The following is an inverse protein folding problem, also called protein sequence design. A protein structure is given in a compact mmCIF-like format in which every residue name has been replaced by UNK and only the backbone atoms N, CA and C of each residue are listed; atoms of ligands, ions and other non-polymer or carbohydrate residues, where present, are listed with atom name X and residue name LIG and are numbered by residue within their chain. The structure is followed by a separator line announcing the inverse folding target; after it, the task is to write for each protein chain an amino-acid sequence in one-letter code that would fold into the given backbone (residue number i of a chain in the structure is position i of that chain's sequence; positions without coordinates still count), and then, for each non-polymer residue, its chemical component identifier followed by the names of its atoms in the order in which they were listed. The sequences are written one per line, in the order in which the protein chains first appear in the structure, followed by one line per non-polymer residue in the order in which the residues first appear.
data_IF_075363183753
#
_entry.id   IF_075363183753
#
_cell.length_a   1.000
_cell.length_b   1.000
_cell.length_c   1.000
_cell.angle_alpha   90.00
_cell.angle_beta   90.00
_cell.angle_gamma   90.00
#
_symmetry.space_group_name_H-M   'P 1'
#
loop_
_entity.id
_entity.type
_entity.pdbx_description
1 polymer ?
#
# COMPACT_ATOMS: atom_id res chain seq x y z
N UNK A 1 68.34 -5.14 12.87
CA UNK A 1 67.34 -3.79 12.21
C UNK A 1 66.71 -4.36 10.93
N UNK A 2 65.78 -3.86 11.02
CA UNK A 2 64.62 -3.22 9.84
C UNK A 2 63.71 -4.64 9.26
N UNK A 3 62.16 -4.10 9.86
CA UNK A 3 61.26 -3.66 9.06
C UNK A 3 60.56 -5.20 7.85
N UNK A 4 60.85 -6.08 9.02
CA UNK A 4 59.59 -7.20 8.53
C UNK A 4 58.83 -7.54 9.59
N UNK A 5 58.83 -6.67 10.85
CA UNK A 5 58.21 -6.76 11.90
C UNK A 5 56.91 -5.65 12.32
N UNK A 6 56.87 -4.55 10.82
CA UNK A 6 56.13 -3.67 11.46
C UNK A 6 55.16 -3.36 10.38
N UNK A 7 54.70 -4.27 9.45
CA UNK A 7 53.90 -4.43 8.58
C UNK A 7 52.29 -5.05 8.73
N UNK A 8 52.43 -5.80 10.15
CA UNK A 8 51.35 -6.27 10.79
C UNK A 8 50.56 -5.98 11.94
N UNK A 9 50.33 -5.06 11.95
CA UNK A 9 49.99 -3.72 13.19
C UNK A 9 49.46 -2.47 12.70
N UNK A 10 48.79 -2.82 11.36
CA UNK A 10 48.31 -1.38 10.85
C UNK A 10 47.15 -1.52 9.25
N UNK A 11 46.37 -2.57 10.06
CA UNK A 11 45.27 -3.20 9.02
C UNK A 11 44.12 -3.44 9.70
N UNK A 12 43.82 -2.80 11.29
CA UNK A 12 42.50 -2.99 11.82
C UNK A 12 42.63 -2.33 12.90
N UNK A 13 43.10 -0.32 12.22
CA UNK A 13 42.45 0.35 13.13
C UNK A 13 42.05 1.69 11.87
N UNK A 14 41.06 1.69 11.12
CA UNK A 14 40.46 2.19 10.49
C UNK A 14 38.75 2.19 10.09
N UNK A 15 38.21 1.65 10.96
CA UNK A 15 36.57 1.50 10.65
C UNK A 15 35.54 2.13 12.03
N UNK A 16 36.17 2.93 12.12
CA UNK A 16 34.87 4.06 12.94
C UNK A 16 35.39 5.39 12.58
N UNK A 17 34.28 6.14 12.73
CA UNK A 17 34.43 8.00 12.28
C UNK A 17 34.70 8.15 11.12
N UNK A 18 33.43 9.12 10.10
CA UNK A 18 32.63 9.73 10.88
C UNK A 18 31.18 9.55 9.68
N UNK A 19 30.10 9.35 10.40
CA UNK A 19 28.78 9.89 9.38
C UNK A 19 28.10 10.14 10.75
N UNK A 20 28.17 11.83 10.65
CA UNK A 20 27.29 12.97 11.10
C UNK A 20 26.17 12.78 9.72
N UNK A 21 25.00 12.94 10.02
CA UNK A 21 23.89 12.66 11.37
C UNK A 21 23.16 14.08 11.03
N UNK A 22 21.73 13.65 10.91
CA UNK A 22 20.87 14.43 11.08
C UNK A 22 19.55 13.17 11.43
N UNK A 23 18.84 12.93 13.17
CA UNK A 23 17.46 12.93 13.31
C UNK A 23 17.49 13.51 14.20
N UNK A 24 16.57 14.46 14.80
CA UNK A 24 15.95 14.80 16.07
C UNK A 24 14.77 14.28 17.10
N UNK A 25 15.55 13.13 17.82
CA UNK A 25 13.90 13.03 18.86
C UNK A 25 13.91 13.78 19.98
N UNK A 26 13.28 14.23 20.50
CA UNK A 26 13.24 15.01 22.13
C UNK A 26 12.52 13.79 23.27
N UNK A 27 13.42 13.21 23.83
CA UNK A 27 12.99 12.55 24.94
C UNK A 27 13.47 12.99 26.19
N UNK A 28 11.82 12.99 27.14
CA UNK A 28 12.00 13.83 28.22
C UNK A 28 12.75 13.01 29.37
N UNK A 29 13.17 14.13 30.35
CA UNK A 29 13.68 13.27 31.99
C UNK A 29 13.56 14.96 32.91
N UNK A 30 13.50 14.52 34.04
CA UNK A 30 12.69 15.10 35.02
C UNK A 30 13.37 15.66 36.30
N UNK A 31 12.37 16.50 36.73
CA UNK A 31 13.16 16.69 38.47
C UNK A 31 12.80 18.33 38.75
N UNK A 32 11.64 18.02 39.81
CA UNK A 32 11.91 19.40 41.16
C UNK A 32 12.63 20.24 41.52
N UNK A 33 11.62 21.35 42.21
CA UNK A 33 11.83 22.07 43.09
C UNK A 33 10.65 23.26 43.19
N UNK A 34 9.54 22.94 44.59
CA UNK A 34 9.14 23.23 45.89
C UNK A 34 8.72 24.40 45.68
N UNK A 35 7.68 25.05 46.56
CA UNK A 35 7.11 25.54 47.50
C UNK A 35 6.44 26.93 47.10
N UNK A 36 5.74 27.06 47.22
CA UNK A 36 4.39 28.61 47.89
C UNK A 36 4.94 29.73 48.32
N UNK A 37 4.32 30.75 48.70
CA UNK A 37 3.04 30.71 49.01
C UNK A 37 1.87 31.86 48.15
N UNK A 38 0.65 31.57 49.28
CA UNK A 38 -0.53 32.52 48.46
C UNK A 38 -0.63 34.08 48.87
N UNK A 39 -1.97 35.08 48.41
CA UNK A 39 -2.34 35.88 48.90
C UNK A 39 -3.79 36.29 47.45
N UNK A 40 -5.21 35.69 47.98
CA UNK A 40 -6.00 36.91 48.51
C UNK A 40 -6.12 38.52 47.94
N UNK A 41 -7.34 39.05 47.40
CA UNK A 41 -8.82 38.58 47.32
C UNK A 41 -9.32 39.79 46.81
N UNK A 42 -10.67 39.24 45.77
CA UNK A 42 -12.08 40.40 45.65
C UNK A 42 -11.40 41.52 45.05
N UNK A 43 -12.24 41.68 44.36
CA UNK A 43 -13.56 42.71 43.63
C UNK A 43 -14.07 42.45 42.72
N UNK A 44 -15.32 42.19 42.91
CA UNK A 44 -17.09 42.21 41.99
C UNK A 44 -17.01 43.57 41.23
N UNK A 45 -17.35 43.30 39.31
CA UNK A 45 -18.51 43.93 39.44
C UNK A 45 -19.11 43.14 37.63
N UNK A 46 -19.97 43.03 37.58
CA UNK A 46 -21.16 42.56 36.38
C UNK A 46 -20.93 43.68 35.06
N UNK A 47 -20.77 42.36 34.21
CA UNK A 47 -21.19 42.44 33.00
C UNK A 47 -21.47 41.14 32.50
N UNK A 48 -22.85 40.81 32.12
CA UNK A 48 -23.60 40.15 31.19
C UNK A 48 -24.75 40.80 30.42
N UNK A 49 -24.82 39.99 29.12
CA UNK A 49 -24.80 39.34 28.90
C UNK A 49 -23.67 38.61 27.55
N UNK A 50 -24.11 37.91 26.65
CA UNK A 50 -24.87 36.76 26.36
C UNK A 50 -23.83 35.26 26.21
N UNK A 51 -24.71 34.34 26.71
CA UNK A 51 -24.21 32.71 26.86
C UNK A 51 -24.45 32.03 25.46
N UNK A 52 -22.43 31.75 25.14
CA UNK A 52 -22.23 30.60 24.68
C UNK A 52 -21.56 29.70 25.12
N UNK A 53 -21.97 29.23 25.80
CA UNK A 53 -21.33 27.77 26.86
C UNK A 53 -20.56 26.97 25.95
N UNK A 54 -19.06 27.00 25.63
CA UNK A 54 -18.61 25.82 25.02
C UNK A 54 -18.72 25.06 26.54
N UNK A 55 -19.76 23.87 26.21
CA UNK A 55 -20.09 22.96 27.61
C UNK A 55 -18.94 21.59 26.87
N UNK A 56 -17.52 21.41 27.75
CA UNK A 56 -17.14 20.53 27.30
C UNK A 56 -17.72 19.25 27.96
N UNK A 57 -17.87 18.10 27.06
CA UNK A 57 -18.89 17.39 27.41
C UNK A 57 -19.19 16.42 25.93
N UNK A 58 -18.49 16.45 24.96
CA UNK A 58 -19.09 15.64 23.87
C UNK A 58 -18.50 14.04 23.93
N UNK A 59 -19.11 13.48 24.51
CA UNK A 59 -19.42 11.62 24.12
C UNK A 59 -19.89 12.09 22.37
N UNK A 60 -19.17 11.77 21.08
CA UNK A 60 -19.51 11.27 20.24
C UNK A 60 -20.37 10.13 20.16
N UNK A 61 -21.45 11.12 20.30
CA UNK A 61 -23.23 9.86 19.87
C UNK A 61 -22.83 9.96 18.37
N UNK A 62 -22.16 8.69 18.30
CA UNK A 62 -22.75 7.59 16.83
C UNK A 62 -24.01 8.51 16.02
N UNK A 63 -24.19 9.49 14.92
CA UNK A 63 -25.17 9.63 14.17
C UNK A 63 -24.84 8.38 13.25
N UNK A 64 -25.04 7.06 13.82
CA UNK A 64 -25.48 6.38 12.45
C UNK A 64 -26.47 6.50 11.57
N UNK A 65 -25.96 6.45 10.23
CA UNK A 65 -27.17 6.61 9.31
C UNK A 65 -28.05 5.67 9.20
N UNK A 66 -29.30 5.59 8.94
CA UNK A 66 -30.12 4.84 8.71
C UNK A 66 -29.82 3.50 8.16
N UNK A 67 -30.24 2.12 8.71
CA UNK A 67 -29.40 1.46 8.38
C UNK A 67 -30.32 -0.05 8.43
N UNK A 68 -30.61 -1.29 7.40
CA UNK A 68 -31.15 -2.12 7.33
C UNK A 68 -30.16 -2.98 7.85
N UNK A 69 -30.03 -3.49 9.09
CA UNK A 69 -28.89 -4.44 9.58
C UNK A 69 -29.84 -5.66 9.65
N UNK A 70 -29.12 -6.80 9.35
CA UNK A 70 -28.86 -7.95 9.50
C UNK A 70 -28.10 -9.32 10.05
N UNK A 71 -28.13 -9.95 11.53
CA UNK A 71 -26.77 -10.31 11.79
C UNK A 71 -27.40 -12.17 11.74
N UNK A 72 -26.74 -12.66 10.31
CA UNK A 72 -26.94 -14.26 10.49
C UNK A 72 -25.59 -14.46 11.36
N UNK A 73 -26.44 -15.81 12.38
CA UNK A 73 -25.32 -16.42 13.51
C UNK A 73 -25.44 -17.84 13.24
N UNK A 74 -23.97 -18.25 13.10
CA UNK A 74 -23.87 -19.72 12.94
C UNK A 74 -24.39 -20.01 14.98
N UNK A 75 -24.62 -20.55 15.18
CA UNK A 75 -24.98 -21.85 16.24
C UNK A 75 -25.13 -23.31 15.88
N UNK A 76 -23.91 -23.74 14.94
CA UNK A 76 -23.89 -24.88 14.74
C UNK A 76 -22.88 -25.51 15.80
N UNK A 77 -22.64 -27.20 15.83
CA UNK A 77 -22.40 -28.09 16.63
C UNK A 77 -20.60 -27.54 17.18
N UNK A 78 -19.75 -26.71 16.28
CA UNK A 78 -18.65 -26.41 16.70
C UNK A 78 -18.68 -25.07 17.59
N UNK A 79 -19.67 -24.38 17.77
CA UNK A 79 -20.08 -23.21 18.55
C UNK A 79 -20.72 -23.34 19.73
N UNK A 80 -20.07 -23.88 20.83
CA UNK A 80 -20.29 -24.30 21.96
C UNK A 80 -20.87 -23.01 22.74
N UNK A 81 -21.78 -23.70 23.35
CA UNK A 81 -22.53 -22.69 24.78
C UNK A 81 -22.06 -21.72 24.84
N UNK A 82 -20.90 -21.77 25.25
CA UNK A 82 -20.16 -20.49 25.91
C UNK A 82 -19.66 -19.11 25.01
N UNK A 83 -19.26 -20.02 24.13
CA UNK A 83 -19.01 -18.95 22.92
C UNK A 83 -20.27 -18.38 21.87
N UNK A 84 -21.53 -18.81 21.92
CA UNK A 84 -22.92 -18.64 21.18
C UNK A 84 -22.51 -17.24 22.30
N UNK A 85 -23.36 -17.42 23.65
CA UNK A 85 -23.29 -16.23 24.28
C UNK A 85 -21.78 -14.95 24.45
N UNK A 86 -21.15 -15.17 23.56
CA UNK A 86 -19.92 -14.37 23.56
C UNK A 86 -20.59 -13.53 22.23
N UNK A 87 -21.05 -14.17 21.47
CA UNK A 87 -21.60 -13.32 19.96
C UNK A 87 -22.65 -12.78 20.51
N UNK A 88 -23.38 -13.45 20.93
CA UNK A 88 -24.91 -12.39 21.65
C UNK A 88 -24.50 -11.06 22.21
N UNK A 89 -23.15 -11.40 23.21
CA UNK A 89 -22.65 -9.96 23.89
C UNK A 89 -22.37 -8.93 22.65
N UNK A 90 -21.64 -9.34 22.00
CA UNK A 90 -20.60 -8.59 20.47
C UNK A 90 -21.99 -8.26 20.01
N UNK A 91 -23.14 -8.70 19.90
CA UNK A 91 -24.04 -8.13 19.02
C UNK A 91 -24.64 -6.87 20.07
N UNK A 92 -24.85 -7.29 21.23
CA UNK A 92 -25.34 -6.76 22.15
C UNK A 92 -24.79 -5.34 22.17
N UNK A 93 -23.39 -5.22 22.68
CA UNK A 93 -22.42 -4.50 22.29
C UNK A 93 -22.34 -3.78 20.97
N UNK A 94 -22.69 -3.81 19.97
CA UNK A 94 -22.76 -3.12 18.61
C UNK A 94 -24.54 -2.61 18.74
N UNK A 95 -25.00 -3.01 19.44
CA UNK A 95 -26.49 -2.24 19.54
C UNK A 95 -26.46 -1.17 20.26
N UNK A 96 -25.51 -1.23 21.22
CA UNK A 96 -25.36 -0.01 21.98
C UNK A 96 -24.64 1.36 21.08
N UNK A 97 -23.65 0.56 20.33
CA UNK A 97 -23.15 2.03 19.32
C UNK A 97 -24.26 2.45 18.62
N UNK A 98 -25.05 2.17 17.97
CA UNK A 98 -25.90 2.25 16.75
C UNK A 98 -27.56 3.22 17.64
N UNK A 99 -27.69 3.95 16.51
CA UNK A 99 -29.19 4.81 16.44
C UNK A 99 -30.03 3.81 16.42
N UNK A 100 -31.30 3.12 17.09
CA UNK A 100 -32.17 2.01 17.18
C UNK A 100 -33.75 2.82 16.68
N UNK A 101 -34.10 3.21 15.53
CA UNK A 101 -35.14 3.28 15.49
C UNK A 101 -36.26 3.13 14.28
N UNK A 102 -37.45 3.68 14.06
CA UNK A 102 -38.09 3.21 12.98
C UNK A 102 -37.77 3.66 11.72
N UNK A 103 -37.11 5.32 12.05
CA UNK A 103 -36.41 5.54 10.79
C UNK A 103 -35.36 5.61 11.28
N UNK A 104 -34.12 5.34 12.01
CA UNK A 104 -32.42 5.22 11.91
C UNK A 104 -32.64 3.67 11.53
N UNK A 105 -31.82 3.01 12.67
CA UNK A 105 -31.20 1.60 12.53
C UNK A 105 -32.55 0.49 12.45
N UNK A 106 -32.69 -0.27 11.10
CA UNK A 106 -33.43 -1.61 11.87
C UNK A 106 -32.81 -2.69 12.44
N UNK A 107 -33.05 -3.47 12.40
CA UNK A 107 -32.09 -5.20 13.13
C UNK A 107 -32.66 -6.13 13.28
N UNK A 108 -32.11 -7.18 12.71
CA UNK A 108 -32.40 -8.54 12.60
C UNK A 108 -31.92 -9.44 12.49
N UNK A 109 -32.46 -10.95 13.19
CA UNK A 109 -31.42 -11.79 13.80
C UNK A 109 -32.02 -13.04 13.09
N UNK A 110 -31.00 -13.76 12.20
CA UNK A 110 -31.07 -15.30 12.10
C UNK A 110 -30.20 -15.96 12.71
N UNK A 111 -30.65 -17.00 13.26
CA UNK A 111 -29.89 -18.12 13.70
C UNK A 111 -29.70 -19.26 12.70
N UNK A 112 -28.49 -19.71 12.67
CA UNK A 112 -28.77 -20.86 12.01
C UNK A 112 -28.15 -22.53 12.21
N UNK A 113 -27.71 -23.64 11.87
CA UNK A 113 -27.38 -24.42 11.99
C UNK A 113 -27.70 -25.86 10.77
N UNK A 114 -28.27 -26.86 11.19
CA UNK A 114 -28.90 -27.59 10.20
C UNK A 114 -30.20 -26.66 9.46
N UNK A 115 -30.72 -25.86 10.43
CA UNK A 115 -32.39 -25.34 10.23
C UNK A 115 -31.74 -24.00 10.19
N UNK A 116 -32.84 -23.28 9.54
CA UNK A 116 -32.73 -21.33 9.72
C UNK A 116 -33.86 -21.35 10.35
N UNK A 117 -33.76 -20.54 11.63
CA UNK A 117 -34.57 -19.44 12.70
C UNK A 117 -34.22 -17.89 12.34
N UNK A 118 -35.42 -17.70 12.31
CA UNK A 118 -35.60 -16.33 12.25
C UNK A 118 -35.96 -15.58 13.68
N UNK A 119 -34.83 -15.11 14.45
CA UNK A 119 -35.48 -15.19 15.55
C UNK A 119 -35.97 -13.25 15.89
N UNK A 120 -35.85 -12.65 15.28
CA UNK A 120 -36.71 -11.38 15.21
C UNK A 120 -36.43 -10.62 13.34
N UNK A 121 -37.70 -9.69 12.82
CA UNK A 121 -37.31 -9.18 11.47
C UNK A 121 -37.15 -7.57 11.81
N UNK A 122 -37.00 -7.14 11.21
CA UNK A 122 -36.50 -5.76 11.09
C UNK A 122 -37.72 -5.14 11.68
N UNK A 123 -38.66 -4.85 11.40
CA UNK A 123 -40.16 -4.54 11.95
C UNK A 123 -40.67 -4.97 13.59
N UNK A 124 -39.53 -5.87 14.36
CA UNK A 124 -40.06 -6.08 15.80
C UNK A 124 -39.76 -5.33 16.69
N UNK A 125 -38.84 -4.84 16.60
CA UNK A 125 -38.19 -3.66 17.77
C UNK A 125 -37.38 -2.28 17.44
N UNK A 126 -37.88 -1.83 17.81
CA UNK A 126 -37.35 -0.12 17.39
C UNK A 126 -36.66 0.55 18.81
N UNK A 127 -35.99 -0.17 19.67
CA UNK A 127 -35.70 0.22 21.11
C UNK A 127 -34.81 -0.86 21.38
N UNK A 128 -33.67 -0.35 21.88
CA UNK A 128 -32.65 -1.05 22.21
C UNK A 128 -32.86 -1.89 23.64
N UNK A 129 -33.46 -1.56 24.63
CA UNK A 129 -33.93 -2.38 25.62
C UNK A 129 -34.54 -3.21 25.05
N UNK A 130 -35.37 -3.49 24.42
CA UNK A 130 -36.46 -4.66 23.36
C UNK A 130 -35.45 -5.48 22.54
N UNK A 131 -34.81 -4.69 21.85
CA UNK A 131 -33.58 -5.71 21.06
C UNK A 131 -32.91 -7.04 21.82
N UNK A 132 -32.52 -6.12 22.85
CA UNK A 132 -31.36 -6.34 23.80
C UNK A 132 -31.98 -8.13 24.81
N UNK A 133 -32.67 -7.54 24.87
CA UNK A 133 -33.83 -8.27 25.80
C UNK A 133 -34.47 -9.77 24.67
N UNK A 134 -35.11 -9.73 23.35
CA UNK A 134 -34.98 -10.45 22.48
C UNK A 134 -33.92 -11.41 22.35
N UNK A 135 -32.42 -10.96 21.79
CA UNK A 135 -31.15 -10.64 21.69
C UNK A 135 -30.75 -12.17 23.28
N UNK A 136 -31.64 -11.58 23.81
CA UNK A 136 -30.76 -12.88 25.23
C UNK A 136 -31.11 -14.07 25.55
N UNK A 137 -32.78 -14.10 24.87
CA UNK A 137 -33.52 -15.12 25.01
C UNK A 137 -33.34 -16.05 23.46
N UNK A 138 -32.71 -15.86 22.83
CA UNK A 138 -32.27 -16.65 21.64
C UNK A 138 -31.42 -17.93 22.56
N UNK A 139 -31.56 -19.41 22.05
CA UNK A 139 -31.17 -20.62 22.17
C UNK A 139 -30.39 -20.89 20.77
N UNK A 140 -29.31 -21.13 21.16
CA UNK A 140 -28.68 -21.81 20.01
C UNK A 140 -29.17 -22.87 18.82
N UNK A 141 -29.34 -23.10 17.72
CA UNK A 141 -29.50 -24.52 17.25
C UNK A 141 -28.50 -25.51 17.37
N UNK A 142 -28.67 -26.75 16.77
CA UNK A 142 -27.43 -27.55 16.83
C UNK A 142 -27.80 -28.20 15.31
N UNK A 143 -26.12 -29.08 15.45
CA UNK A 143 -25.49 -29.85 14.22
C UNK A 143 -25.57 -28.76 12.98
N UNK A 144 -25.12 -29.20 12.23
CA UNK A 144 -24.29 -28.38 10.79
C UNK A 144 -24.52 -27.54 10.70
N UNK A 145 -23.88 -26.92 9.42
CA UNK A 145 -23.82 -25.22 9.19
C UNK A 145 -24.11 -24.99 7.71
N UNK A 146 -25.29 -24.85 7.70
CA UNK A 146 -26.43 -24.82 6.43
C UNK A 146 -26.25 -23.23 5.97
N UNK A 147 -24.82 -22.35 5.33
CA UNK A 147 -24.64 -20.40 5.63
C UNK A 147 -25.27 -20.69 4.27
N UNK A 148 -25.31 -21.27 2.90
CA UNK A 148 -26.20 -20.95 2.18
C UNK A 148 -27.49 -20.88 2.00
N UNK A 149 -28.58 -21.48 2.91
CA UNK A 149 -29.76 -21.82 3.66
C UNK A 149 -29.52 -20.17 4.17
N UNK A 150 -28.99 -20.32 5.31
CA UNK A 150 -29.14 -18.88 6.41
C UNK A 150 -29.39 -17.74 5.16
N UNK A 151 -28.18 -16.97 3.71
CA UNK A 151 -27.97 -16.19 3.08
C UNK A 151 -29.39 -16.22 2.14
N UNK A 152 -29.55 -17.26 1.90
CA UNK A 152 -30.93 -17.13 1.53
C UNK A 152 -31.94 -16.59 2.05
N UNK A 153 -32.69 -17.70 3.36
CA UNK A 153 -33.61 -17.20 4.30
C UNK A 153 -33.30 -15.78 4.15
N UNK A 154 -32.78 -15.12 4.53
CA UNK A 154 -32.08 -13.47 5.05
C UNK A 154 -32.55 -12.71 3.43
N UNK A 155 -32.32 -13.26 2.25
CA UNK A 155 -32.88 -12.54 1.31
C UNK A 155 -33.94 -12.48 1.33
N UNK A 156 -34.94 -13.96 0.63
CA UNK A 156 -36.06 -14.07 0.80
C UNK A 156 -37.23 -13.60 1.74
N UNK A 157 -36.92 -13.76 3.36
CA UNK A 157 -37.69 -13.66 3.82
C UNK A 157 -37.62 -11.94 5.02
N UNK A 158 -36.56 -11.82 5.21
CA UNK A 158 -35.80 -10.93 6.16
C UNK A 158 -35.60 -9.52 5.47
N UNK A 159 -34.74 -9.36 4.75
CA UNK A 159 -34.74 -8.19 3.72
C UNK A 159 -36.18 -7.73 2.69
N UNK A 160 -37.06 -8.44 2.93
CA UNK A 160 -38.65 -7.80 2.39
C UNK A 160 -38.75 -6.92 2.87
N UNK A 161 -39.95 -6.20 2.06
CA UNK A 161 -40.66 -5.26 2.47
C UNK A 161 -41.71 -5.30 3.68
N UNK A 162 -42.40 -6.33 3.20
CA UNK A 162 -43.00 -7.50 4.30
C UNK A 162 -42.54 -7.48 5.98
N UNK A 163 -41.17 -7.78 5.74
CA UNK A 163 -40.39 -7.86 7.23
C UNK A 163 -40.08 -6.84 7.76
N UNK A 164 -39.90 -5.32 6.71
CA UNK A 164 -39.41 -4.06 7.59
C UNK A 164 -38.42 -3.89 6.95
N UNK A 165 -37.63 -4.25 5.93
CA UNK A 165 -36.64 -3.81 5.25
C UNK A 165 -37.64 -2.56 4.46
N UNK A 166 -36.84 -1.48 4.23
CA UNK A 166 -37.15 -0.61 3.88
C UNK A 166 -36.83 -0.50 1.78
N UNK A 167 -37.64 -0.03 1.44
CA UNK A 167 -38.01 -0.17 -0.32
C UNK A 167 -36.44 0.87 -0.91
N UNK A 168 -35.92 0.08 -2.02
CA UNK A 168 -34.89 0.59 -2.61
C UNK A 168 -34.79 2.04 -3.00
N UNK A 169 -36.07 2.69 -3.10
CA UNK A 169 -36.59 3.86 -3.40
C UNK A 169 -35.98 5.32 -2.14
N UNK A 170 -35.79 4.68 -0.89
CA UNK A 170 -35.33 5.12 0.56
C UNK A 170 -34.22 5.28 0.16
N UNK A 171 -33.43 4.61 -0.66
CA UNK A 171 -31.47 4.83 -0.57
C UNK A 171 -31.43 4.41 0.52
N UNK A 172 -31.64 3.39 1.70
CA UNK A 172 -31.59 2.84 3.20
C UNK A 172 -30.68 1.73 2.60
N UNK A 173 -29.42 1.78 2.97
CA UNK A 173 -28.18 0.52 3.69
C UNK A 173 -28.87 -0.65 3.28
N UNK A 174 -28.86 -1.86 2.65
CA UNK A 174 -28.89 -3.32 3.54
C UNK A 174 -27.72 -3.92 3.86
N UNK A 175 -27.42 -4.13 5.15
CA UNK A 175 -26.14 -5.15 5.53
C UNK A 175 -26.82 -6.09 6.38
N UNK A 176 -25.84 -7.42 5.96
CA UNK A 176 -25.88 -8.70 6.24
C UNK A 176 -24.39 -8.87 7.09
N UNK A 177 -24.36 -8.88 8.42
CA UNK A 177 -23.04 -9.58 9.35
C UNK A 177 -23.07 -11.20 9.80
N UNK A 178 -22.30 -12.18 8.93
CA UNK A 178 -22.19 -13.51 8.71
C UNK A 178 -21.45 -13.90 10.30
N UNK A 179 -21.61 -14.35 10.76
CA UNK A 179 -20.28 -15.00 12.36
C UNK A 179 -20.77 -16.70 12.37
N UNK A 180 -19.37 -17.04 11.95
CA UNK A 180 -19.26 -18.14 12.26
C UNK A 180 -18.06 -19.00 12.24
N UNK A 181 -17.74 -20.41 13.03
CA UNK A 181 -16.53 -20.90 13.05
C UNK A 181 -16.52 -21.84 11.66
N UNK A 182 -17.37 -22.73 11.23
CA UNK A 182 -16.99 -23.77 10.64
C UNK A 182 -16.80 -23.50 9.13
N UNK A 183 -16.96 -24.59 8.50
CA UNK A 183 -17.15 -24.70 7.06
C UNK A 183 -18.37 -24.77 6.46
N UNK A 184 -19.07 -24.22 5.78
CA UNK A 184 -20.41 -24.63 5.13
C UNK A 184 -20.35 -25.60 4.75
N UNK A 185 -21.58 -26.16 4.72
CA UNK A 185 -21.96 -28.04 4.30
C UNK A 185 -22.74 -27.40 3.04
N UNK A 186 -22.99 -26.56 2.78
CA UNK A 186 -24.37 -26.33 1.61
C UNK A 186 -23.24 -25.34 0.76
N UNK A 187 -23.83 -24.56 -0.43
CA UNK A 187 -23.07 -23.66 -1.47
C UNK A 187 -23.29 -22.67 -0.90
N UNK A 188 -22.20 -21.49 -0.35
CA UNK A 188 -22.50 -20.22 -0.56
C UNK A 188 -22.35 -19.16 -1.88
N UNK A 189 -21.43 -19.60 -2.84
CA UNK A 189 -20.99 -18.69 -3.61
C UNK A 189 -21.94 -17.97 -4.36
N UNK A 190 -22.62 -18.92 -4.79
CA UNK A 190 -24.24 -18.37 -5.74
C UNK A 190 -25.45 -17.55 -4.96
N UNK A 191 -25.22 -17.79 -3.89
CA UNK A 191 -26.43 -17.00 -2.95
C UNK A 191 -25.75 -15.95 -2.51
N UNK A 192 -24.56 -15.81 -2.32
CA UNK A 192 -23.69 -14.87 -2.11
C UNK A 192 -23.94 -13.57 -3.21
N UNK A 193 -23.60 -14.24 -4.36
CA UNK A 193 -23.49 -13.40 -5.19
C UNK A 193 -24.66 -12.53 -6.04
N UNK A 194 -26.08 -13.56 -5.77
CA UNK A 194 -27.33 -13.15 -5.78
C UNK A 194 -27.41 -12.16 -4.92
N UNK A 195 -27.21 -11.70 -3.25
CA UNK A 195 -27.19 -10.94 -2.04
C UNK A 195 -26.56 -9.94 -2.70
N UNK A 196 -25.56 -10.21 -3.04
CA UNK A 196 -24.60 -8.55 -3.32
C UNK A 196 -25.18 -7.92 -4.84
N UNK A 197 -25.91 -9.08 -5.70
CA UNK A 197 -26.47 -8.26 -7.09
C UNK A 197 -27.34 -7.64 -6.48
N UNK A 198 -28.27 -7.86 -5.39
CA UNK A 198 -29.53 -7.27 -4.89
C UNK A 198 -29.35 -6.19 -3.68
N UNK A 199 -27.93 -5.58 -4.06
CA UNK A 199 -27.79 -4.22 -2.88
C UNK A 199 -27.37 -5.27 -1.53
N UNK A 200 -27.64 -6.07 -1.19
CA UNK A 200 -27.11 -6.69 0.05
C UNK A 200 -25.54 -6.19 0.44
N UNK A 201 -24.74 -5.61 1.08
CA UNK A 201 -23.51 -5.78 1.55
C UNK A 201 -23.31 -6.73 2.46
N UNK A 202 -22.53 -7.59 2.46
CA UNK A 202 -22.12 -8.78 3.59
C UNK A 202 -20.90 -8.60 4.04
N UNK A 203 -20.57 -8.61 5.35
CA UNK A 203 -19.62 -8.72 5.94
C UNK A 203 -19.30 -9.93 6.80
N UNK A 204 -18.23 -10.61 6.57
CA UNK A 204 -18.30 -12.43 7.05
C UNK A 204 -17.07 -12.04 7.99
N UNK A 205 -17.41 -12.52 9.25
CA UNK A 205 -16.60 -12.89 10.47
C UNK A 205 -16.40 -14.50 11.17
N UNK A 206 -15.16 -14.55 10.70
CA UNK A 206 -14.52 -16.32 10.85
C UNK A 206 -14.17 -16.10 12.30
N UNK A 207 -14.31 -17.37 13.00
CA UNK A 207 -13.81 -17.37 14.60
C UNK A 207 -13.24 -18.35 14.13
N UNK A 208 -11.95 -18.74 14.82
CA UNK A 208 -11.33 -19.61 15.58
C UNK A 208 -10.61 -20.74 13.93
N UNK A 209 -11.77 -21.67 13.43
CA UNK A 209 -11.70 -22.59 12.89
C UNK A 209 -12.56 -22.63 11.10
N UNK A 210 -12.51 -21.09 10.86
CA UNK A 210 -13.36 -20.58 10.06
C UNK A 210 -12.99 -20.93 8.92
N UNK A 211 -13.48 -21.44 7.65
CA UNK A 211 -12.63 -21.60 6.21
C UNK A 211 -12.95 -20.04 5.47
N UNK A 212 -11.38 -19.78 5.79
CA UNK A 212 -11.47 -17.95 5.04
C UNK A 212 -11.78 -18.05 3.74
N UNK A 213 -11.42 -19.66 2.73
CA UNK A 213 -12.35 -19.21 1.32
C UNK A 213 -13.56 -18.95 1.23
N UNK A 214 -14.21 -19.92 2.15
CA UNK A 214 -15.79 -19.89 2.07
C UNK A 214 -15.89 -18.24 2.40
N UNK A 215 -15.87 -17.15 3.68
CA UNK A 215 -15.62 -16.22 4.10
C UNK A 215 -15.47 -15.19 2.80
N UNK A 216 -14.36 -15.17 1.83
CA UNK A 216 -14.48 -14.61 0.89
C UNK A 216 -15.29 -14.52 -0.02
N UNK A 217 -15.52 -16.04 -0.44
CA UNK A 217 -16.46 -16.11 -1.54
C UNK A 217 -18.04 -15.46 -1.07
N UNK A 218 -18.46 -15.30 0.55
CA UNK A 218 -19.78 -14.57 1.05
C UNK A 218 -19.23 -13.63 0.85
N UNK A 219 -17.99 -13.12 1.36
CA UNK A 219 -18.30 -11.38 1.79
C UNK A 219 -18.29 -10.42 0.09
N UNK A 220 -18.77 -9.49 0.54
CA UNK A 220 -18.62 -8.19 -0.33
C UNK A 220 -17.58 -7.87 -0.59
N UNK A 221 -17.41 -6.78 -1.57
CA UNK A 221 -16.10 -6.37 -2.04
C UNK A 221 -15.38 -4.81 -1.59
N UNK A 222 -14.58 -3.89 -1.25
CA UNK A 222 -13.47 -5.16 -1.15
C UNK A 222 -13.09 -5.98 -0.03
N UNK A 223 -12.64 -7.27 -0.25
CA UNK A 223 -12.64 -8.47 0.91
C UNK A 223 -11.57 -7.50 2.32
N UNK A 224 -10.66 -6.69 1.91
CA UNK A 224 -9.83 -6.59 3.21
C UNK A 224 -10.90 -5.51 4.17
N UNK A 225 -11.78 -5.39 3.81
CA UNK A 225 -13.06 -4.63 4.24
C UNK A 225 -14.12 -4.77 4.84
N UNK A 226 -14.11 -6.58 3.80
CA UNK A 226 -15.70 -7.27 4.61
C UNK A 226 -15.30 -8.26 4.95
N UNK A 227 -14.17 -9.02 5.18
CA UNK A 227 -13.39 -10.42 5.68
C UNK A 227 -12.92 -9.84 6.93
N UNK A 228 -13.36 -10.67 7.98
CA UNK A 228 -12.43 -10.39 9.18
C UNK A 228 -12.19 -11.76 10.03
N UNK A 229 -11.45 -12.13 9.87
CA UNK A 229 -11.23 -13.41 10.60
C UNK A 229 -10.51 -12.85 12.32
N UNK A 230 -10.78 -14.11 13.45
CA UNK A 230 -10.61 -13.23 14.68
C UNK A 230 -9.98 -14.95 15.19
N UNK A 231 -9.04 -14.78 15.98
CA UNK A 231 -8.67 -16.34 16.67
C UNK A 231 -9.53 -17.19 17.63
N UNK A 232 -10.17 -15.97 18.17
CA UNK A 232 -10.99 -16.02 18.99
C UNK A 232 -12.42 -15.47 19.35
N UNK A 233 -13.76 -15.83 20.01
CA UNK A 233 -14.55 -15.65 20.09
C UNK A 233 -14.43 -13.94 21.40
N UNK A 234 -13.63 -14.18 22.01
CA UNK A 234 -13.08 -13.34 23.01
C UNK A 234 -12.53 -11.63 22.46
N UNK A 235 -12.01 -12.14 21.15
CA UNK A 235 -11.39 -10.79 20.41
C UNK A 235 -12.30 -10.52 19.17
N UNK A 236 -13.55 -11.44 19.14
CA UNK A 236 -14.81 -10.63 18.37
C UNK A 236 -15.81 -9.18 18.88
N UNK A 237 -15.36 -9.08 20.21
CA UNK A 237 -15.40 -7.66 20.82
C UNK A 237 -15.12 -6.42 20.48
N UNK A 238 -13.71 -6.44 19.99
CA UNK A 238 -13.07 -5.62 18.84
C UNK A 238 -13.54 -5.02 17.76
N UNK A 239 -13.98 -6.03 16.87
CA UNK A 239 -14.97 -5.76 16.13
C UNK A 239 -15.76 -4.53 15.95
N UNK A 240 -16.50 -4.55 17.26
CA UNK A 240 -17.39 -3.52 17.97
C UNK A 240 -16.81 -2.38 17.38
N UNK A 241 -15.41 -2.11 18.02
CA UNK A 241 -15.27 -0.28 17.51
C UNK A 241 -15.22 -0.38 15.85
N UNK A 242 -14.11 -0.87 14.93
CA UNK A 242 -14.50 -0.91 14.02
C UNK A 242 -15.85 -0.96 12.89
N UNK A 243 -16.39 -2.04 13.15
CA UNK A 243 -17.50 -1.51 12.91
C UNK A 243 -18.63 -0.06 13.22
N UNK A 244 -18.38 -0.07 14.02
CA UNK A 244 -18.94 1.40 14.75
C UNK A 244 -18.37 2.60 13.75
N UNK A 245 -17.06 2.63 13.63
CA UNK A 245 -16.31 3.88 12.77
C UNK A 245 -17.29 3.97 11.53
N UNK A 246 -17.25 2.42 10.53
CA UNK A 246 -17.41 1.36 9.15
C UNK A 246 -19.31 2.14 9.15
N UNK A 247 -20.04 1.92 10.20
CA UNK A 247 -21.16 2.03 10.65
C UNK A 247 -22.14 3.43 11.00
N UNK A 248 -21.29 4.54 11.61
CA UNK A 248 -21.67 5.77 12.03
C UNK A 248 -21.19 6.68 10.85
N UNK A 249 -21.74 6.79 9.56
CA UNK A 249 -22.37 7.03 8.70
C UNK A 249 -21.24 8.63 8.55
N UNK A 250 -20.32 8.36 9.29
CA UNK A 250 -18.82 9.46 8.82
C UNK A 250 -18.56 9.28 7.34
N UNK A 251 -18.24 9.95 6.69
CA UNK A 251 -18.32 9.92 5.45
C UNK A 251 -16.51 9.81 5.59
N UNK A 252 -16.85 8.20 5.16
CA UNK A 252 -14.98 7.17 4.53
C UNK A 252 -14.10 8.17 3.85
N UNK A 253 -14.20 9.31 2.72
CA UNK A 253 -13.89 9.85 2.11
C UNK A 253 -13.76 11.31 2.68
N UNK A 254 -14.12 11.74 3.87
CA UNK A 254 -13.87 13.12 4.45
C UNK A 254 -12.89 12.79 5.71
N UNK A 255 -13.04 11.37 6.07
CA UNK A 255 -12.10 10.99 7.27
C UNK A 255 -10.81 10.59 6.91
N UNK A 256 -10.03 10.62 5.61
CA UNK A 256 -9.01 9.66 5.67
C UNK A 256 -9.31 8.70 4.56
N UNK A 257 -8.88 8.47 3.10
CA UNK A 257 -9.23 7.10 2.25
C UNK A 257 -7.99 7.58 1.73
N UNK A 258 -7.39 5.82 1.24
CA UNK A 258 -6.71 5.50 0.99
C UNK A 258 -6.61 5.27 -1.09
N UNK A 259 -7.81 5.24 -1.32
CA UNK A 259 -7.81 5.32 -3.38
C UNK A 259 -6.90 6.91 -3.56
N UNK A 260 -6.33 6.52 -4.54
CA UNK A 260 -5.39 6.58 -5.52
C UNK A 260 -5.98 8.29 -6.05
N UNK A 261 -7.11 8.21 -6.66
CA UNK A 261 -7.93 8.94 -7.32
C UNK A 261 -9.41 9.63 -6.86
N UNK A 262 -10.54 8.45 -7.27
CA UNK A 262 -11.62 9.17 -6.91
C UNK A 262 -12.49 7.75 -5.56
N UNK A 263 -12.62 8.71 -4.36
CA UNK A 263 -13.36 7.99 -3.37
C UNK A 263 -14.42 8.07 -3.82
N UNK A 264 -15.59 7.17 -3.58
CA UNK A 264 -16.90 6.78 -3.50
C UNK A 264 -17.22 6.47 -2.24
N UNK A 265 -18.32 6.95 -1.01
CA UNK A 265 -18.81 6.95 -0.36
C UNK A 265 -19.65 5.01 -0.53
N UNK A 266 -19.49 4.28 0.57
CA UNK A 266 -20.40 3.29 0.53
C UNK A 266 -21.64 3.80 1.66
N UNK A 267 -22.47 2.77 1.53
CA UNK A 267 -23.34 2.96 2.43
C UNK A 267 -22.58 2.87 3.51
N UNK A 268 -21.18 1.97 4.16
CA UNK A 268 -20.52 1.51 5.24
C UNK A 268 -19.27 2.06 5.05
N UNK A 269 -19.03 2.18 3.86
CA UNK A 269 -17.90 2.37 3.63
C UNK A 269 -16.96 2.95 2.69
N UNK A 270 -16.27 3.00 1.81
CA UNK A 270 -16.08 3.29 0.54
C UNK A 270 -15.51 2.68 -0.42
N UNK A 271 -15.19 2.75 -1.79
CA UNK A 271 -14.73 2.22 -2.61
C UNK A 271 -14.03 3.05 -3.26
N UNK A 272 -12.79 2.82 -4.30
CA UNK A 272 -11.93 3.84 -4.82
C UNK A 272 -13.08 3.14 -6.46
N UNK A 273 -12.92 4.33 -7.08
CA UNK A 273 -13.05 4.46 -8.85
C UNK A 273 -11.97 5.76 -9.15
N UNK A 274 -11.76 5.04 -11.00
CA UNK A 274 -10.64 5.81 -11.32
C UNK A 274 -11.54 6.68 -11.91
N UNK A 275 -10.99 7.99 -12.72
CA UNK A 275 -11.19 8.44 -14.00
C UNK A 275 -11.10 7.69 -15.41
N UNK A 276 -12.01 8.50 -15.83
CA UNK A 276 -12.11 8.55 -17.65
C UNK A 276 -10.44 7.67 -17.86
N UNK A 277 -10.09 6.67 -18.76
CA UNK A 277 -9.03 6.48 -18.84
C UNK A 277 -8.26 5.54 -18.08
N UNK A 278 -8.88 5.32 -17.02
CA UNK A 278 -8.12 3.99 -16.24
C UNK A 278 -8.54 3.16 -15.54
N UNK A 279 -8.62 1.88 -15.50
CA UNK A 279 -9.27 0.56 -14.25
C UNK A 279 -8.30 0.75 -13.04
N UNK A 280 -9.65 -0.05 -12.33
CA UNK A 280 -8.82 -0.03 -10.66
C UNK A 280 -8.27 -1.54 -10.71
N UNK A 281 -6.98 -1.32 -9.92
CA UNK A 281 -6.42 -2.35 -10.20
C UNK A 281 -6.71 -3.35 -9.20
N UNK A 282 -6.08 -4.70 -9.03
CA UNK A 282 -6.75 -5.53 -8.29
C UNK A 282 -6.14 -5.29 -6.52
N UNK A 283 -5.76 -4.35 -6.22
CA UNK A 283 -5.27 -3.96 -4.94
C UNK A 283 -6.85 -3.05 -4.30
N UNK A 284 -7.75 -2.58 -5.56
CA UNK A 284 -9.11 -1.97 -5.30
C UNK A 284 -8.87 -0.66 -4.54
N UNK A 285 -7.52 0.20 -4.33
CA UNK A 285 -7.13 1.23 -4.50
C UNK A 285 -6.34 2.16 -5.21
N UNK A 286 -5.46 1.44 -5.83
CA UNK A 286 -4.79 2.30 -7.48
C UNK A 286 -5.27 2.23 -8.57
N UNK A 287 -5.23 3.15 -9.72
CA UNK A 287 -5.46 3.01 -10.67
C UNK A 287 -4.58 3.20 -11.77
N UNK A 288 -4.76 1.88 -12.71
CA UNK A 288 -3.60 1.75 -14.06
C UNK A 288 -4.39 2.41 -15.03
N UNK A 289 -3.74 3.41 -15.24
CA UNK A 289 -4.15 4.35 -16.65
C UNK A 289 -4.20 2.51 -18.09
N UNK A 290 -5.85 2.93 -18.22
CA UNK A 290 -6.05 2.02 -19.67
C UNK A 290 -5.71 2.97 -20.88
N UNK A 291 -4.84 2.60 -21.15
CA UNK A 291 -3.59 3.71 -21.96
C UNK A 291 -4.40 3.93 -23.84
N UNK A 292 -5.13 5.39 -23.55
CA UNK A 292 -5.63 5.61 -25.14
C UNK A 292 -4.05 5.99 -25.70
N UNK A 293 -3.05 5.33 -25.82
CA UNK A 293 -1.76 5.00 -26.66
C UNK A 293 -1.38 3.95 -25.78
N UNK A 294 -1.36 2.66 -26.87
CA UNK A 294 -0.66 1.34 -26.09
C UNK A 294 0.55 1.43 -26.65
N UNK A 295 1.32 0.13 -26.39
CA UNK A 295 2.39 0.44 -26.38
C UNK A 295 2.48 -0.36 -27.59
N UNK A 296 3.43 0.59 -29.06
CA UNK A 296 3.49 -0.54 -30.03
C UNK A 296 3.48 -0.04 -31.15
N UNK A 297 3.45 1.57 -31.58
CA UNK A 297 3.74 2.19 -32.65
C UNK A 297 3.22 3.87 -32.06
N UNK A 298 4.63 4.37 -31.87
CA UNK A 298 5.07 5.73 -32.73
C UNK A 298 4.20 7.36 -31.75
N UNK A 299 4.83 7.59 -30.95
CA UNK A 299 5.42 8.65 -30.84
C UNK A 299 6.62 8.66 -29.67
N UNK A 300 7.39 9.64 -29.55
CA UNK A 300 8.67 9.87 -28.45
C UNK A 300 8.44 11.28 -28.29
N UNK A 301 8.01 11.96 -27.07
CA UNK A 301 8.15 11.65 -25.94
C UNK A 301 6.69 12.37 -25.48
N UNK A 302 6.12 13.20 -26.18
CA UNK A 302 4.84 13.53 -25.58
C UNK A 302 3.51 13.43 -26.83
N UNK A 303 2.48 12.90 -26.88
CA UNK A 303 0.99 12.70 -27.37
C UNK A 303 0.13 14.13 -26.80
N UNK A 304 0.06 14.84 -27.85
CA UNK A 304 -1.63 15.43 -28.06
C UNK A 304 -2.90 15.42 -28.33
N UNK A 305 -3.87 15.08 -27.91
CA UNK A 305 -4.97 15.11 -28.83
C UNK A 305 -6.09 16.40 -29.42
N UNK A 306 -5.77 17.33 -30.41
CA UNK A 306 -6.58 18.38 -30.38
C UNK A 306 -7.45 18.26 -31.24
N UNK A 307 -8.69 18.40 -31.74
CA UNK A 307 -9.73 18.36 -32.25
C UNK A 307 -9.95 17.09 -33.35
N UNK A 308 -9.75 15.86 -32.42
CA UNK A 308 -9.60 14.67 -32.76
C UNK A 308 -8.94 13.76 -33.59
N UNK A 309 -7.52 14.68 -33.73
CA UNK A 309 -6.72 14.17 -34.27
C UNK A 309 -5.10 14.11 -33.90
N UNK A 310 -4.37 13.22 -33.45
CA UNK A 310 -3.09 12.97 -33.06
C UNK A 310 -1.91 13.42 -33.50
N UNK A 311 -1.30 14.58 -32.66
CA UNK A 311 -0.44 15.32 -32.59
C UNK A 311 0.65 15.04 -31.41
N UNK A 312 1.68 14.60 -32.21
CA UNK A 312 3.30 14.65 -31.93
C UNK A 312 3.73 16.01 -31.53
N UNK A 313 4.19 16.17 -30.14
CA UNK A 313 5.64 16.62 -30.17
C UNK A 313 6.50 16.46 -29.53
N UNK A 314 7.47 17.19 -29.48
CA UNK A 314 8.96 17.01 -28.62
C UNK A 314 9.43 17.95 -27.90
N UNK A 315 10.22 17.61 -27.05
CA UNK A 315 10.72 18.21 -25.86
C UNK A 315 11.59 18.99 -26.41
N UNK A 316 11.35 20.58 -25.18
CA UNK A 316 12.60 21.50 -25.84
C UNK A 316 14.12 20.64 -25.33
N UNK A 317 14.65 20.81 -26.90
CA UNK A 317 16.19 20.61 -27.21
C UNK A 317 16.00 19.38 -28.35
N UNK A 318 15.20 19.21 -28.74
CA UNK A 318 14.50 17.74 -29.56
C UNK A 318 13.70 18.32 -30.57
N UNK A 319 13.78 18.04 -32.19
CA UNK A 319 12.74 18.36 -33.43
C UNK A 319 12.34 16.75 -33.69
N UNK A 320 10.85 17.36 -34.15
CA UNK A 320 10.02 16.53 -34.63
C UNK A 320 11.12 15.91 -36.18
N UNK A 321 10.87 14.81 -36.21
CA UNK A 321 11.51 14.25 -37.18
C UNK A 321 10.71 14.20 -38.66
N UNK A 322 10.75 14.01 -40.18
CA UNK A 322 10.16 14.04 -41.09
C UNK A 322 9.07 12.78 -40.72
N UNK A 323 9.16 11.80 -40.35
CA UNK A 323 7.87 10.64 -39.91
C UNK A 323 6.93 11.58 -39.01
N UNK A 324 6.80 12.77 -38.28
CA UNK A 324 6.40 12.98 -37.28
C UNK A 324 5.70 12.16 -35.94
N UNK A 325 7.09 11.50 -35.95
CA UNK A 325 6.63 10.59 -35.03
C UNK A 325 8.03 10.23 -33.86
N UNK A 326 9.41 10.40 -34.43
CA UNK A 326 10.35 10.77 -33.50
C UNK A 326 11.08 11.51 -33.45
N UNK A 327 11.28 11.82 -32.56
CA UNK A 327 12.02 13.07 -32.14
C UNK A 327 13.45 13.17 -31.88
N UNK A 328 14.52 13.89 -32.98
CA UNK A 328 15.95 13.56 -32.96
C UNK A 328 16.39 15.17 -32.22
N UNK A 329 17.58 14.93 -31.54
CA UNK A 329 18.04 15.84 -30.43
C UNK A 329 18.64 16.70 -31.13
N UNK A 330 18.38 18.16 -31.16
CA UNK A 330 19.42 19.45 -31.97
C UNK A 330 20.75 19.00 -31.31
N UNK A 331 21.79 18.84 -32.15
CA UNK A 331 22.68 18.92 -31.64
C UNK A 331 23.10 19.79 -31.44
N UNK A 332 23.74 20.12 -29.70
CA UNK A 332 23.91 20.85 -29.20
C UNK A 332 24.84 22.17 -29.66
N UNK A 333 25.87 21.27 -30.60
CA UNK A 333 26.43 22.34 -31.07
C UNK A 333 26.07 23.28 -32.68
N UNK A 334 25.14 22.85 -32.82
CA UNK A 334 23.98 23.40 -33.97
C UNK A 334 23.86 24.86 -34.02
N UNK A 335 22.86 24.65 -31.86
CA UNK A 335 22.22 25.64 -31.30
C UNK A 335 23.15 26.93 -31.14
N UNK A 336 24.57 26.90 -31.75
CA UNK A 336 25.16 28.12 -31.15
C UNK A 336 26.38 27.69 -29.89
N UNK A 337 27.41 28.12 -29.65
CA UNK A 337 28.35 27.58 -28.56
C UNK A 337 29.62 28.55 -28.45
N UNK A 338 29.80 28.10 -27.54
CA UNK A 338 30.82 29.31 -26.77
C UNK A 338 32.30 29.15 -27.09
N UNK A 339 32.38 27.77 -27.26
CA UNK A 339 34.01 27.10 -27.64
C UNK A 339 34.56 27.76 -28.84
N UNK A 340 36.05 28.21 -28.27
CA UNK A 340 36.84 28.63 -29.01
C UNK A 340 37.59 28.25 -30.30
N UNK A 341 37.25 27.45 -30.03
CA UNK A 341 37.87 25.64 -31.59
C UNK A 341 36.98 24.93 -31.86
N UNK A 342 36.42 23.73 -30.87
CA UNK A 342 35.75 22.75 -31.48
C UNK A 342 34.26 22.59 -30.81
N UNK A 343 33.38 22.34 -30.56
CA UNK A 343 32.78 21.85 -29.50
C UNK A 343 32.29 20.44 -30.11
N UNK A 344 32.03 19.82 -28.99
CA UNK A 344 31.86 17.93 -29.10
C UNK A 344 30.43 17.59 -28.23
N UNK A 345 29.60 17.20 -28.88
CA UNK A 345 28.54 16.36 -28.19
C UNK A 345 28.84 15.48 -27.64
N UNK A 346 28.54 15.30 -26.39
CA UNK A 346 29.04 14.13 -25.88
C UNK A 346 27.28 13.08 -24.46
N UNK A 347 26.13 12.64 -25.01
CA UNK A 347 25.61 12.18 -24.28
C UNK A 347 24.68 13.42 -23.62
N UNK A 348 24.74 14.47 -23.94
CA UNK A 348 23.59 15.50 -23.70
C UNK A 348 24.51 16.67 -22.32
N UNK A 349 25.92 16.18 -22.50
CA UNK A 349 26.61 17.67 -22.20
C UNK A 349 27.21 18.11 -23.59
N UNK A 350 27.70 19.22 -23.63
CA UNK A 350 28.54 20.14 -24.61
C UNK A 350 29.62 19.93 -24.07
N UNK A 351 30.96 19.65 -24.67
CA UNK A 351 31.95 20.34 -24.21
C UNK A 351 32.62 20.71 -25.60
N UNK A 352 34.18 21.53 -24.63
CA UNK A 352 34.94 21.91 -26.20
C UNK A 352 35.67 21.43 -25.97
N UNK A 353 36.89 21.36 -27.14
CA UNK A 353 37.96 20.82 -27.42
C UNK A 353 38.69 21.69 -28.27
N UNK A 354 40.29 21.63 -27.98
CA UNK A 354 41.36 22.40 -28.90
C UNK A 354 41.54 21.64 -30.28
N UNK A 355 41.96 22.37 -31.05
CA UNK A 355 42.88 22.33 -32.18
C UNK A 355 44.14 21.71 -31.93
N UNK A 356 45.01 20.79 -32.58
CA UNK A 356 46.16 20.21 -31.87
C UNK A 356 47.36 21.06 -32.02
N UNK A 357 47.86 21.22 -30.89
CA UNK A 357 49.02 22.27 -29.89
C UNK A 357 48.03 23.16 -29.63
N UNK A 358 47.16 23.09 -28.56
CA UNK A 358 46.69 23.98 -27.73
C UNK A 358 45.95 23.09 -27.14
N UNK A 359 45.87 23.59 -25.47
CA UNK A 359 45.37 22.90 -24.49
C UNK A 359 44.01 23.54 -24.01
N UNK A 360 42.94 23.32 -23.33
CA UNK A 360 41.54 23.60 -22.90
C UNK A 360 42.32 24.27 -21.43
N UNK A 361 41.73 25.46 -21.36
CA UNK A 361 41.86 26.53 -20.40
C UNK A 361 40.72 26.06 -19.14
N UNK A 362 41.07 26.13 -18.10
CA UNK A 362 40.15 26.14 -16.87
C UNK A 362 38.55 26.97 -17.10
N UNK A 363 38.41 27.63 -17.89
CA UNK A 363 36.97 27.99 -18.15
C UNK A 363 36.34 27.07 -19.11
N UNK A 364 36.78 25.89 -19.48
CA UNK A 364 36.36 24.70 -20.92
C UNK A 364 36.17 25.27 -21.97
N UNK A 365 36.32 26.62 -22.23
CA UNK A 365 35.63 27.14 -23.42
C UNK A 365 36.84 27.54 -24.05
N UNK A 366 37.79 28.47 -23.84
CA UNK A 366 38.37 28.85 -23.99
C UNK A 366 40.07 27.89 -24.76
N UNK A 367 40.94 27.93 -25.51
CA UNK A 367 42.68 27.20 -25.90
C UNK A 367 43.24 28.21 -26.06
N UNK A 368 44.22 28.03 -24.83
CA UNK A 368 45.87 28.53 -25.04
C UNK A 368 47.05 27.62 -25.93
N UNK A 369 47.76 28.33 -26.46
CA UNK A 369 49.04 27.57 -26.65
C UNK A 369 49.95 27.82 -26.22
N UNK A 370 50.57 26.05 -25.46
CA UNK A 370 52.22 25.84 -25.32
C UNK A 370 53.51 27.06 -25.84
N UNK A 371 53.38 27.56 -25.13
CA UNK A 371 54.82 28.53 -25.40
C UNK A 371 55.55 27.70 -24.85
N UNK A 372 56.51 27.39 -26.12
CA UNK A 372 57.04 26.42 -25.84
C UNK A 372 58.64 26.57 -24.94
N UNK A 373 58.10 26.13 -23.41
CA UNK A 373 58.74 26.53 -22.00
C UNK A 373 59.65 25.02 -22.75
N UNK A 374 61.15 25.33 -22.85
CA UNK A 374 62.23 24.12 -22.63
C UNK A 374 62.46 23.46 -21.84
N UNK A 375 61.57 22.66 -21.53
CA UNK A 375 61.96 21.52 -20.34
C UNK A 375 62.90 20.62 -20.26
N UNK A 376 64.08 21.25 -20.40
CA UNK A 376 65.45 20.39 -20.01
C UNK A 376 65.22 19.19 -19.24
N UNK A 377 64.35 17.92 -19.75
CA UNK A 377 64.63 16.75 -19.23
C UNK A 377 65.86 16.48 -18.86
N UNK A 378 65.95 15.95 -17.27
CA UNK A 378 67.07 15.35 -16.68
C UNK A 378 66.94 13.49 -17.11
N UNK A 379 68.33 13.58 -18.00
CA UNK A 379 68.01 11.73 -18.41
C UNK A 379 68.66 10.68 -17.94
N UNK A 380 67.84 10.59 -16.32
CA UNK A 380 68.52 9.39 -15.36
C UNK A 380 66.90 8.72 -15.24
N UNK A 381 65.83 9.38 -15.62
CA UNK A 381 64.64 8.28 -15.63
C UNK A 381 64.18 6.87 -16.64
N UNK A 382 65.25 6.90 -17.53
CA UNK A 382 64.96 6.17 -18.71
C UNK A 382 65.13 4.97 -18.38
N UNK A 383 66.50 4.93 -17.93
CA UNK A 383 67.63 3.20 -17.53
C UNK A 383 66.50 2.62 -16.47
N UNK A 384 65.70 2.68 -15.75
CA UNK A 384 65.19 2.12 -14.75
C UNK A 384 63.86 1.45 -15.76
N UNK A 385 63.19 1.93 -16.51
CA UNK A 385 62.08 1.64 -16.97
C UNK A 385 62.32 0.93 -18.42
N UNK A 386 63.70 0.88 -18.69
CA UNK A 386 64.19 -0.05 -19.87
C UNK A 386 64.40 -1.74 -19.04
N UNK A 387 64.64 -1.42 -17.80
CA UNK A 387 65.04 -2.79 -16.66
C UNK A 387 64.41 -3.43 -16.60
N UNK A 388 62.81 -2.66 -16.41
CA UNK A 388 61.81 -3.11 -15.92
C UNK A 388 61.53 -3.85 -17.11
N UNK A 389 60.97 -3.35 -18.43
CA UNK A 389 60.52 -3.74 -19.55
C UNK A 389 61.25 -5.26 -19.95
N UNK A 390 62.67 -5.26 -19.79
CA UNK A 390 63.57 -6.36 -20.50
C UNK A 390 63.25 -7.61 -19.26
N UNK A 391 63.10 -7.42 -17.94
CA UNK A 391 62.78 -8.17 -16.92
C UNK A 391 61.22 -8.74 -17.26
N UNK A 392 60.04 -7.97 -17.43
CA UNK A 392 59.00 -8.71 -17.51
C UNK A 392 58.99 -9.41 -19.29
N UNK A 393 59.65 -9.04 -20.01
CA UNK A 393 59.75 -10.01 -21.27
C UNK A 393 60.35 -10.66 -21.26
N UNK A 394 61.80 -10.98 -20.44
CA UNK A 394 62.30 -12.30 -19.53
C UNK A 394 61.57 -13.43 -19.45
N UNK A 395 60.69 -13.09 -18.54
CA UNK A 395 59.78 -13.44 -17.34
C UNK A 395 58.44 -14.32 -18.77
N UNK A 396 58.17 -13.08 -19.37
CA UNK A 396 56.76 -13.57 -20.50
C UNK A 396 57.60 -15.06 -20.93
N UNK A 397 58.91 -15.03 -21.54
CA UNK A 397 59.21 -16.38 -22.62
C UNK A 397 59.76 -17.50 -21.54
N UNK A 398 59.75 -16.98 -20.30
CA UNK A 398 60.62 -18.67 -19.47
C UNK A 398 58.77 -18.98 -18.96
N UNK A 399 57.91 -18.30 -19.18
CA UNK A 399 56.75 -18.86 -18.82
C UNK A 399 55.69 -19.81 -20.18
N UNK A 400 56.02 -18.50 -21.43
CA UNK A 400 56.10 -19.76 -22.54
C UNK A 400 56.45 -20.98 -23.06
N UNK A 401 57.83 -21.32 -22.33
CA UNK A 401 58.76 -21.89 -22.51
C UNK A 401 57.86 -23.08 -22.05
N UNK A 402 57.57 -22.86 -20.32
CA UNK A 402 56.99 -23.96 -19.63
C UNK A 402 55.74 -24.79 -19.93
N UNK A 403 54.87 -23.45 -20.08
CA UNK A 403 53.90 -23.95 -21.24
C UNK A 403 53.88 -25.15 -22.26
N UNK A 404 55.02 -25.02 -23.78
CA UNK A 404 55.42 -25.87 -24.04
C UNK A 404 55.65 -27.32 -23.36
N UNK A 405 56.38 -27.01 -22.77
CA UNK A 405 56.67 -27.90 -21.57
C UNK A 405 55.66 -29.51 -21.43
N UNK A 406 54.77 -28.22 -20.85
CA UNK A 406 53.69 -29.07 -19.83
C UNK A 406 53.06 -29.80 -21.26
N UNK A 407 52.55 -28.98 -22.07
CA UNK A 407 52.09 -29.34 -23.16
C UNK A 407 52.16 -30.89 -24.06
N UNK A 408 53.96 -30.33 -23.96
CA UNK A 408 54.68 -32.08 -24.49
C UNK A 408 54.32 -33.28 -23.53
N UNK A 409 53.90 -32.69 -22.24
CA UNK A 409 54.49 -34.03 -21.43
C UNK A 409 52.78 -34.25 -21.01
N UNK A 410 51.87 -33.34 -21.34
CA UNK A 410 50.01 -33.65 -21.66
C UNK A 410 49.91 -34.70 -23.47
N UNK A 411 50.16 -34.83 -24.29
CA UNK A 411 50.69 -35.04 -25.43
C UNK A 411 51.29 -36.65 -25.02
N UNK A 412 52.35 -36.94 -24.52
CA UNK A 412 52.89 -37.95 -23.87
C UNK A 412 51.71 -39.31 -23.25
N UNK A 413 50.92 -38.27 -21.67
CA UNK A 413 50.44 -38.94 -21.11
C UNK A 413 48.46 -39.68 -22.08
N UNK A 414 48.61 -38.84 -22.81
CA UNK A 414 47.02 -39.16 -23.92
C UNK A 414 48.17 -40.14 -24.90
N UNK A 415 49.19 -40.65 -25.30
CA UNK A 415 49.94 -41.20 -26.16
C UNK A 415 49.77 -42.85 -25.57
N UNK A 416 49.70 -42.89 -23.95
CA UNK A 416 49.89 -43.98 -23.49
C UNK A 416 48.71 -45.13 -23.29
N UNK A 417 48.36 -45.93 -24.18
CA UNK A 417 47.47 -47.20 -24.70
C UNK A 417 47.09 -47.35 -23.43
N UNK A 418 45.58 -47.36 -23.24
CA UNK A 418 45.34 -48.63 -21.82
C UNK A 418 45.18 -49.65 -22.49
N UNK A 419 45.77 -50.55 -21.33
CA UNK A 419 45.69 -51.78 -21.51
C UNK A 419 44.49 -52.35 -20.49
N UNK A 420 44.00 -53.24 -21.46
CA UNK A 420 42.76 -54.15 -20.65
C UNK A 420 43.13 -55.40 -20.59
#
# INVERSE_FOLDING_TARGET
MNAVGRCLALYLSALVLEVQGTYRFYGYHPGRYADRPAARSSYLQNIQPAQNGLSAGGGSHCKSRPLDLVFIIDSSRSVRPAEFEKVKTFISDMVDTLEIGRDATRVAVVNYASTVQIEFLLKSHFNKADLKRAMSQIEPLSTGTMTGLAIKTAMEKVFTEESGARPRSTNISKVAIIVTDGRPQDGVEEVSATARAAQIEIYAIGVDRADLQSLRLMASQPLDDHVFYVETYGVIEKLTSKFRETLCGLDSCTLGHDCEQICVNSNTSYYCRCHEGYTLNEDRRTCLRVDGCAPGQDCEPVCTEREGLQVCSCPVGYVLNEDRRTCSRLDGCALGHDCEHICIDSRGSQRCRCRNGYFLNEDKKTCSQEARATVLQDPCKCEAQVAFQRKMQTVLQDLNSKLDEVTRKLQRLEAVPRRF
#
